data_IF_871608777862
#
_entry.id   IF_871608777862
#
_cell.length_a   1.000
_cell.length_b   1.000
_cell.length_c   1.000
_cell.angle_alpha   90.00
_cell.angle_beta   90.00
_cell.angle_gamma   90.00
#
_symmetry.space_group_name_H-M   'P 1'
#
loop_
_entity.id
_entity.type
_entity.pdbx_description
1 polymer ?
#
# COMPACT_ATOMS: atom_id res chain seq x y z
N UNK A 1 2.74 -18.57 9.98
CA UNK A 1 1.51 -17.76 9.83
C UNK A 1 0.98 -18.63 8.83
N UNK A 2 1.37 -18.83 7.36
CA UNK A 2 0.86 -19.35 6.34
C UNK A 2 -0.02 -20.13 5.95
N UNK A 3 -0.23 -21.17 7.15
CA UNK A 3 -1.60 -22.16 7.06
C UNK A 3 -2.59 -21.69 7.27
N UNK A 4 -3.01 -20.49 7.97
CA UNK A 4 -4.12 -19.55 7.88
C UNK A 4 -4.47 -19.30 6.78
N UNK A 5 -3.79 -18.89 5.86
CA UNK A 5 -3.87 -18.07 4.65
C UNK A 5 -4.19 -19.68 3.77
N UNK A 6 -3.06 -20.41 3.17
CA UNK A 6 -3.35 -21.34 2.42
C UNK A 6 -3.17 -22.74 3.28
N UNK A 7 -3.59 -23.64 2.42
CA UNK A 7 -2.77 -25.25 2.83
C UNK A 7 -1.65 -24.84 2.52
N UNK A 8 -0.81 -26.06 2.96
CA UNK A 8 0.73 -25.94 2.64
C UNK A 8 0.81 -27.37 1.86
N UNK A 9 1.25 -27.68 1.05
CA UNK A 9 1.34 -28.88 0.17
C UNK A 9 2.38 -29.82 1.42
N UNK A 10 1.46 -31.20 1.03
CA UNK A 10 2.17 -32.13 2.66
C UNK A 10 3.53 -33.15 1.72
N UNK A 11 3.74 -32.89 0.64
CA UNK A 11 5.06 -33.40 0.16
C UNK A 11 5.06 -32.31 -1.45
N UNK A 12 6.77 -32.01 -1.00
CA UNK A 12 7.22 -30.99 -1.73
C UNK A 12 8.80 -31.41 -1.88
N UNK A 13 8.87 -31.52 -3.16
CA UNK A 13 10.36 -31.69 -3.65
C UNK A 13 11.23 -29.97 -4.13
N UNK A 14 11.87 -30.00 -3.05
CA UNK A 14 12.05 -28.22 -3.10
C UNK A 14 13.07 -28.66 -4.35
N UNK A 15 14.21 -29.44 -4.18
CA UNK A 15 15.14 -29.70 -5.34
C UNK A 15 14.79 -30.03 -6.66
N UNK A 16 14.19 -30.71 -6.23
CA UNK A 16 13.70 -30.90 -8.17
C UNK A 16 13.05 -29.70 -9.06
N UNK A 17 12.21 -29.04 -7.87
CA UNK A 17 11.69 -27.77 -8.53
C UNK A 17 12.55 -26.86 -8.51
N UNK A 18 13.68 -26.84 -7.82
CA UNK A 18 14.55 -25.40 -7.92
C UNK A 18 15.63 -25.98 -8.94
N UNK A 19 15.75 -27.30 -9.39
CA UNK A 19 16.54 -27.88 -10.88
C UNK A 19 15.83 -27.50 -12.15
N UNK A 20 13.79 -27.88 -12.01
CA UNK A 20 13.24 -27.50 -12.95
C UNK A 20 13.23 -26.00 -13.78
N UNK A 21 13.55 -25.15 -12.31
CA UNK A 21 13.32 -23.76 -12.53
C UNK A 21 14.93 -22.70 -13.15
N UNK A 22 15.97 -23.60 -12.73
CA UNK A 22 17.51 -23.95 -13.50
C UNK A 22 17.47 -24.03 -14.68
N UNK A 23 17.21 -25.21 -15.58
CA UNK A 23 16.86 -25.17 -16.92
C UNK A 23 16.13 -24.39 -17.54
N UNK A 24 14.91 -23.82 -16.66
CA UNK A 24 13.93 -23.11 -18.08
C UNK A 24 14.94 -20.89 -17.68
N UNK A 25 15.73 -21.10 -17.43
CA UNK A 25 15.85 -20.22 -16.74
C UNK A 25 15.92 -18.78 -18.01
N UNK A 26 16.30 -19.37 -19.08
CA UNK A 26 16.85 -18.82 -20.48
C UNK A 26 15.67 -18.47 -21.08
N UNK A 27 14.36 -18.86 -21.02
CA UNK A 27 12.64 -18.75 -21.07
C UNK A 27 11.84 -17.37 -20.40
N UNK A 28 12.80 -17.21 -18.97
CA UNK A 28 12.10 -16.60 -18.40
C UNK A 28 12.12 -14.87 -18.53
N UNK A 29 11.60 -14.33 -18.82
CA UNK A 29 11.26 -12.36 -18.58
C UNK A 29 11.96 -11.99 -17.45
N UNK A 30 11.19 -12.59 -16.05
CA UNK A 30 11.70 -11.99 -14.82
C UNK A 30 10.76 -12.94 -13.60
N UNK A 31 11.86 -13.09 -12.43
CA UNK A 31 11.77 -13.79 -11.48
C UNK A 31 10.89 -12.95 -10.37
N UNK A 32 9.93 -13.50 -9.33
CA UNK A 32 9.05 -12.43 -8.78
C UNK A 32 9.02 -13.73 -7.61
N UNK A 33 9.09 -13.61 -6.22
CA UNK A 33 8.63 -13.85 -5.23
C UNK A 33 7.48 -14.17 -4.63
N UNK A 34 6.63 -14.79 -4.14
CA UNK A 34 5.62 -14.84 -2.91
C UNK A 34 6.19 -14.25 -1.44
N UNK A 35 5.62 -13.27 -1.10
CA UNK A 35 6.12 -12.51 0.45
C UNK A 35 4.74 -12.65 0.66
N UNK A 36 5.09 -13.22 2.36
CA UNK A 36 3.57 -12.90 3.62
C UNK A 36 4.04 -11.83 4.58
N UNK A 37 2.94 -11.56 4.98
CA UNK A 37 3.82 -10.52 6.34
C UNK A 37 3.51 -11.23 7.59
N UNK A 38 3.87 -10.63 8.69
CA UNK A 38 4.00 -11.82 9.76
C UNK A 38 2.75 -10.26 10.82
N UNK A 39 1.64 -10.65 10.98
CA UNK A 39 0.70 -9.69 11.40
C UNK A 39 1.26 -9.23 13.09
N UNK A 40 1.37 -10.72 13.15
CA UNK A 40 1.44 -10.84 15.14
C UNK A 40 2.24 -9.78 15.86
N UNK A 41 3.63 -9.65 14.68
CA UNK A 41 4.72 -8.81 15.21
C UNK A 41 4.24 -7.22 14.82
N UNK A 42 2.86 -6.79 14.40
CA UNK A 42 2.73 -5.50 13.95
C UNK A 42 1.75 -4.99 14.66
N UNK A 43 1.18 -5.65 16.20
CA UNK A 43 0.11 -5.49 16.89
C UNK A 43 -1.03 -4.92 16.28
N UNK A 44 -1.48 -5.54 15.34
CA UNK A 44 -2.66 -5.88 14.56
C UNK A 44 -3.40 -7.13 14.69
N UNK A 45 -5.12 -7.01 15.10
CA UNK A 45 -5.41 -7.92 15.93
C UNK A 45 -6.02 -8.90 14.36
N UNK A 46 -5.55 -9.01 13.38
CA UNK A 46 -5.49 -9.93 12.23
C UNK A 46 -4.51 -11.03 12.49
N UNK A 47 -4.81 -12.22 12.42
CA UNK A 47 -4.17 -13.51 12.35
C UNK A 47 -3.57 -14.13 11.65
N UNK A 48 -4.30 -13.60 9.94
CA UNK A 48 -4.17 -14.18 8.45
C UNK A 48 -2.98 -13.89 8.04
N UNK A 49 -2.16 -14.05 7.50
CA UNK A 49 -1.05 -13.44 6.68
C UNK A 49 -1.66 -12.59 5.36
N UNK A 50 -1.25 -11.32 4.80
CA UNK A 50 -1.38 -11.23 3.36
C UNK A 50 0.00 -11.64 2.53
N UNK A 51 -0.59 -11.88 1.47
CA UNK A 51 0.39 -12.54 0.72
C UNK A 51 0.46 -11.94 -0.64
N UNK A 52 1.60 -11.32 -1.08
CA UNK A 52 1.64 -10.32 -2.20
C UNK A 52 2.96 -10.99 -2.41
N UNK A 53 3.05 -10.57 -4.13
CA UNK A 53 4.05 -10.95 -5.63
C UNK A 53 4.71 -9.68 -5.38
N UNK A 54 6.22 -9.78 -5.18
CA UNK A 54 7.21 -8.59 -5.70
C UNK A 54 8.14 -9.35 -6.54
N UNK A 55 8.69 -8.46 -7.75
CA UNK A 55 9.67 -8.79 -8.77
C UNK A 55 10.95 -8.23 -7.61
N UNK A 56 12.04 -9.32 -8.15
CA UNK A 56 13.30 -8.97 -7.83
C UNK A 56 13.79 -8.28 -8.59
N UNK A 57 14.35 -7.06 -8.13
CA UNK A 57 15.30 -6.20 -8.96
C UNK A 57 16.59 -6.46 -9.29
N UNK A 58 16.86 -6.92 -11.01
CA UNK A 58 18.30 -7.70 -10.94
C UNK A 58 18.65 -6.97 -12.03
N UNK A 59 19.82 -6.84 -12.45
CA UNK A 59 20.30 -6.64 -13.80
C UNK A 59 20.15 -7.32 -15.42
N UNK A 60 20.33 -8.74 -14.84
CA UNK A 60 20.06 -10.35 -15.64
C UNK A 60 18.95 -11.21 -14.84
N UNK A 61 18.37 -12.30 -15.26
CA UNK A 61 17.31 -12.97 -14.72
C UNK A 61 18.35 -14.18 -14.07
N UNK A 62 19.70 -14.50 -14.48
CA UNK A 62 20.42 -15.40 -13.44
C UNK A 62 20.99 -14.78 -11.82
N UNK A 63 21.11 -13.12 -11.93
CA UNK A 63 21.48 -13.31 -10.97
C UNK A 63 20.03 -12.80 -9.72
N UNK A 64 19.43 -12.51 -10.57
CA UNK A 64 18.09 -12.70 -9.61
C UNK A 64 17.28 -13.59 -8.87
N UNK A 65 17.55 -15.07 -9.91
CA UNK A 65 17.49 -16.20 -9.29
C UNK A 65 18.74 -16.67 -8.47
N UNK A 66 20.02 -16.26 -8.18
CA UNK A 66 21.25 -16.64 -7.34
C UNK A 66 20.74 -15.90 -5.88
N UNK A 67 20.03 -14.75 -6.03
CA UNK A 67 19.36 -13.85 -4.79
C UNK A 67 18.15 -14.48 -4.40
N UNK A 68 17.41 -14.70 -5.44
CA UNK A 68 15.98 -14.97 -4.94
C UNK A 68 16.11 -16.35 -4.15
N UNK A 69 17.07 -17.32 -4.36
CA UNK A 69 17.67 -18.95 -3.92
C UNK A 69 17.95 -18.64 -2.25
N UNK A 70 18.29 -17.56 -2.25
CA UNK A 70 19.55 -17.06 -1.37
C UNK A 70 18.55 -16.28 -0.13
N UNK A 71 17.61 -15.31 -0.09
CA UNK A 71 16.66 -15.51 0.36
C UNK A 71 15.52 -16.17 0.77
N UNK A 72 15.27 -16.70 -0.01
CA UNK A 72 13.90 -17.92 0.01
C UNK A 72 14.08 -18.93 1.91
N UNK A 73 13.07 -18.23 2.19
CA UNK A 73 12.95 -18.95 3.59
C UNK A 73 13.42 -17.77 4.68
N UNK A 74 14.13 -17.15 4.59
CA UNK A 74 14.66 -16.09 5.61
C UNK A 74 13.72 -15.05 5.43
N UNK A 75 13.63 -14.04 6.84
CA UNK A 75 12.83 -12.95 6.99
C UNK A 75 13.31 -11.83 6.47
N UNK A 76 12.42 -10.98 5.88
CA UNK A 76 12.87 -9.85 5.09
C UNK A 76 12.43 -8.81 5.98
N UNK A 77 13.63 -7.97 6.77
CA UNK A 77 13.01 -6.73 6.82
C UNK A 77 13.01 -5.48 6.16
N UNK A 78 12.59 -4.31 6.73
CA UNK A 78 12.54 -3.21 5.66
C UNK A 78 13.70 -2.52 5.31
N UNK A 79 14.37 -2.76 6.50
CA UNK A 79 16.27 -1.94 6.43
C UNK A 79 16.74 -2.79 5.36
N UNK A 80 16.41 -3.62 5.43
CA UNK A 80 17.18 -4.55 3.68
C UNK A 80 17.21 -4.24 2.25
N UNK A 81 16.33 -3.36 2.50
CA UNK A 81 15.88 -2.73 1.39
C UNK A 81 15.46 -1.54 1.07
N UNK A 82 15.13 -0.72 1.95
CA UNK A 82 15.18 0.76 1.49
C UNK A 82 15.67 1.24 2.84
N UNK A 83 16.77 2.89 2.29
CA UNK A 83 17.29 3.66 2.99
C UNK A 83 16.13 4.80 3.37
N UNK A 84 16.69 5.69 4.45
CA UNK A 84 16.18 7.15 4.73
C UNK A 84 16.46 8.07 3.78
N UNK A 85 15.43 8.74 3.03
CA UNK A 85 15.55 10.07 2.35
C UNK A 85 15.07 9.10 0.87
N UNK A 86 14.85 8.13 0.84
CA UNK A 86 13.78 7.38 -0.37
C UNK A 86 13.27 7.79 -0.93
N UNK A 87 12.36 7.94 -2.19
CA UNK A 87 11.02 7.97 -2.93
C UNK A 87 10.72 6.76 -3.34
N UNK A 88 8.76 6.66 -2.54
CA UNK A 88 8.49 5.21 -2.48
C UNK A 88 7.11 5.36 -2.96
N UNK A 89 6.66 4.95 -4.13
CA UNK A 89 4.82 4.69 -3.97
C UNK A 89 4.54 3.60 -3.10
N UNK A 90 3.46 4.08 -2.49
CA UNK A 90 2.21 3.92 -1.29
C UNK A 90 1.12 3.54 -2.02
N UNK A 91 0.98 2.02 -2.01
CA UNK A 91 -0.31 1.31 -2.97
C UNK A 91 -1.23 0.76 -1.38
N UNK A 92 -2.37 1.34 -1.33
CA UNK A 92 -2.98 0.76 -0.68
C UNK A 92 -4.71 1.24 -1.08
N UNK A 93 -5.64 0.58 -0.16
CA UNK A 93 -7.28 0.38 -0.63
C UNK A 93 -7.77 1.78 0.17
N UNK A 94 -7.94 2.53 0.06
CA UNK A 94 -8.45 4.03 0.59
C UNK A 94 -9.61 3.53 1.38
N UNK A 95 -9.79 4.37 2.32
CA UNK A 95 -10.65 4.27 3.62
C UNK A 95 -12.46 4.37 3.20
N UNK A 96 -12.95 3.43 3.25
CA UNK A 96 -14.50 3.48 2.41
C UNK A 96 -15.44 3.96 3.27
N UNK A 97 -16.45 4.66 2.16
CA UNK A 97 -17.58 5.47 2.49
C UNK A 97 -19.01 5.19 2.23
N UNK A 98 -18.77 4.26 1.63
CA UNK A 98 -20.10 3.19 0.93
C UNK A 98 -20.54 3.94 0.22
N UNK A 99 -22.01 3.86 0.09
CA UNK A 99 -22.76 4.17 -0.98
C UNK A 99 -22.32 5.83 -0.74
N UNK A 100 -22.53 7.09 -1.81
CA UNK A 100 -22.24 8.23 -1.72
C UNK A 100 -23.02 9.00 -2.31
N UNK A 101 -23.69 10.02 -2.49
CA UNK A 101 -24.74 10.94 -3.32
C UNK A 101 -23.45 11.34 -4.33
N UNK A 102 -23.85 12.23 -5.49
CA UNK A 102 -23.30 12.29 -6.55
C UNK A 102 -22.67 14.00 -6.20
N UNK A 103 -23.01 14.99 -5.01
CA UNK A 103 -22.17 15.98 -4.35
C UNK A 103 -20.69 15.25 -3.41
N UNK A 104 -21.13 14.49 -3.40
CA UNK A 104 -19.68 14.29 -2.54
C UNK A 104 -18.58 12.84 -3.18
N UNK A 105 -19.06 12.49 -4.00
CA UNK A 105 -18.65 11.39 -4.87
C UNK A 105 -17.79 12.25 -5.76
N UNK A 106 -18.04 13.23 -6.84
CA UNK A 106 -17.93 13.73 -7.53
C UNK A 106 -17.36 15.55 -7.18
N UNK A 107 -18.33 15.68 -6.28
CA UNK A 107 -17.79 16.98 -5.87
C UNK A 107 -18.67 18.34 -6.93
N UNK A 108 -19.61 17.92 -7.32
CA UNK A 108 -20.52 19.10 -8.08
C UNK A 108 -21.46 19.49 -6.78
N UNK A 109 -21.72 21.36 -7.34
CA UNK A 109 -22.26 22.32 -6.83
C UNK A 109 -23.63 21.43 -6.42
N UNK A 110 -24.14 21.83 -4.73
CA UNK A 110 -25.73 21.42 -4.06
C UNK A 110 -26.39 22.21 -5.36
N UNK A 111 -27.56 22.18 -5.45
CA UNK A 111 -28.44 23.15 -6.06
C UNK A 111 -29.27 24.28 -5.33
N UNK A 112 -29.69 24.78 -5.93
CA UNK A 112 -30.31 26.47 -5.02
C UNK A 112 -31.16 26.25 -4.01
N UNK A 113 -30.63 26.67 -2.49
CA UNK A 113 -31.92 26.77 -1.38
C UNK A 113 -33.52 25.57 -1.67
N UNK A 114 -34.12 26.96 -2.65
CA UNK A 114 -35.44 27.02 -3.01
C UNK A 114 -35.99 25.66 -3.84
N UNK A 115 -34.96 24.75 -4.24
CA UNK A 115 -35.06 23.62 -5.23
C UNK A 115 -35.76 22.81 -4.71
N UNK A 116 -36.99 22.19 -5.30
CA UNK A 116 -37.89 21.25 -5.01
C UNK A 116 -37.51 19.78 -5.32
N UNK A 117 -37.62 19.16 -4.39
CA UNK A 117 -37.36 17.79 -4.20
C UNK A 117 -36.05 17.69 -4.25
N UNK A 118 -35.53 17.80 -4.74
CA UNK A 118 -34.13 17.34 -4.67
C UNK A 118 -32.74 18.39 -4.46
N UNK A 119 -31.91 18.85 -3.33
CA UNK A 119 -31.14 19.15 -3.12
C UNK A 119 -29.99 18.68 -3.53
N UNK A 120 -29.06 17.60 -3.04
CA UNK A 120 -28.02 17.03 -3.51
C UNK A 120 -28.19 16.43 -4.48
N UNK A 121 -28.29 16.53 -5.36
CA UNK A 121 -28.56 15.81 -7.16
C UNK A 121 -28.04 16.50 -8.17
N UNK A 122 -27.71 16.07 -9.14
CA UNK A 122 -27.53 16.48 -10.49
C UNK A 122 -28.66 17.43 -11.31
N UNK A 123 -28.44 18.77 -12.16
CA UNK A 123 -29.58 19.38 -12.24
C UNK A 123 -30.28 18.87 -13.44
N UNK A 124 -29.46 18.65 -14.07
CA UNK A 124 -29.73 18.40 -15.84
C UNK A 124 -28.73 16.57 -15.59
N UNK A 125 -29.35 15.60 -16.58
CA UNK A 125 -28.79 14.29 -16.82
C UNK A 125 -28.04 14.01 -18.12
N UNK A 126 -28.50 14.63 -18.91
CA UNK A 126 -28.31 14.88 -20.57
C UNK A 126 -28.88 15.94 -21.19
N UNK A 127 -28.08 15.71 -22.73
CA UNK A 127 -29.10 16.20 -23.79
C UNK A 127 -30.09 15.53 -24.15
N UNK A 128 -31.25 16.13 -24.69
CA UNK A 128 -32.16 15.26 -25.67
C UNK A 128 -31.52 14.22 -26.23
N UNK A 129 -30.51 14.67 -27.60
CA UNK A 129 -29.81 13.30 -28.11
C UNK A 129 -28.58 13.08 -27.71
N UNK A 130 -27.28 12.20 -27.39
CA UNK A 130 -28.13 11.10 -27.63
C UNK A 130 -29.15 10.68 -26.52
N UNK A 131 -30.00 9.65 -26.73
CA UNK A 131 -31.00 9.51 -26.03
C UNK A 131 -30.86 8.47 -25.02
N UNK A 132 -29.55 8.25 -24.44
CA UNK A 132 -28.73 7.22 -23.08
C UNK A 132 -28.18 8.22 -21.68
N UNK A 133 -28.25 8.08 -21.44
CA UNK A 133 -27.06 8.50 -20.02
C UNK A 133 -26.12 8.00 -19.74
N UNK A 134 -24.68 8.87 -20.60
CA UNK A 134 -23.70 8.37 -20.74
C UNK A 134 -23.03 8.38 -19.60
N UNK A 135 -22.18 7.92 -19.56
CA UNK A 135 -21.35 7.08 -18.44
C UNK A 135 -20.42 8.31 -17.18
N UNK A 136 -20.13 8.91 -18.15
CA UNK A 136 -19.21 10.27 -17.84
C UNK A 136 -20.02 11.85 -16.85
N UNK A 137 -21.54 11.03 -16.33
CA UNK A 137 -22.34 11.81 -16.06
C UNK A 137 -22.31 11.58 -14.50
N UNK A 138 -22.48 12.34 -13.42
CA UNK A 138 -21.82 12.34 -12.00
C UNK A 138 -23.32 11.69 -11.63
N UNK A 139 -22.78 10.27 -11.23
CA UNK A 139 -24.18 9.58 -10.40
C UNK A 139 -23.66 8.96 -9.04
N UNK A 140 -24.54 9.10 -7.93
CA UNK A 140 -24.12 8.09 -7.08
C UNK A 140 -23.64 6.76 -6.75
N UNK A 141 -22.99 6.31 -5.95
CA UNK A 141 -22.54 5.21 -6.09
C UNK A 141 -21.27 5.19 -4.69
N UNK A 142 -20.60 3.56 -5.04
CA UNK A 142 -20.00 3.45 -4.32
C UNK A 142 -18.29 4.35 -4.33
N UNK A 143 -18.06 5.00 -3.16
CA UNK A 143 -17.16 5.89 -2.65
C UNK A 143 -16.12 5.29 -1.65
N UNK A 144 -14.51 5.69 -1.96
CA UNK A 144 -13.62 5.10 -1.24
C UNK A 144 -13.90 3.16 -1.63
N UNK A 145 -12.89 2.53 -0.45
CA UNK A 145 -12.63 1.43 -0.79
C UNK A 145 -11.88 0.87 -2.61
N UNK A 146 -11.42 2.12 -2.92
CA UNK A 146 -10.80 2.03 -4.00
C UNK A 146 -9.37 1.79 -4.22
N UNK A 147 -8.39 0.73 -4.51
CA UNK A 147 -7.16 0.69 -4.63
C UNK A 147 -6.79 2.04 -5.27
N UNK A 148 -5.31 2.71 -4.26
CA UNK A 148 -4.61 3.81 -4.98
C UNK A 148 -3.19 3.91 -4.51
N UNK A 149 -2.54 4.16 -5.84
CA UNK A 149 -0.84 4.58 -5.65
C UNK A 149 -0.71 6.38 -5.05
N UNK A 150 -0.02 6.31 -3.89
CA UNK A 150 0.56 7.87 -3.79
C UNK A 150 1.91 7.86 -4.34
N UNK A 151 1.88 8.55 -5.12
CA UNK A 151 3.22 8.46 -6.15
C UNK A 151 4.61 9.20 -5.06
N UNK A 152 5.74 9.12 -5.06
CA UNK A 152 7.34 10.03 -4.56
C UNK A 152 7.11 10.41 -3.34
N UNK A 153 6.71 9.64 -2.30
CA UNK A 153 6.43 9.73 -0.60
C UNK A 153 7.91 9.36 -0.02
N UNK A 154 8.47 10.82 0.28
CA UNK A 154 9.76 10.44 0.98
C UNK A 154 9.69 9.78 2.33
N UNK A 155 10.59 8.79 2.46
CA UNK A 155 11.18 8.52 3.45
C UNK A 155 11.66 9.31 4.44
N UNK A 156 11.63 9.94 5.72
CA UNK A 156 11.51 10.98 6.84
C UNK A 156 13.04 9.82 7.47
N UNK A 157 12.33 8.94 8.44
CA UNK A 157 13.25 8.39 9.24
C UNK A 157 12.67 6.25 9.14
N UNK A 158 13.33 5.81 9.92
CA UNK A 158 13.55 4.09 9.72
C UNK A 158 13.91 4.62 11.36
N UNK A 159 13.79 2.76 11.84
CA UNK A 159 13.85 2.53 13.25
C UNK A 159 13.34 1.32 13.21
N UNK A 160 13.88 0.54 14.30
CA UNK A 160 13.59 -0.63 15.08
C UNK A 160 13.18 -0.56 16.20
N UNK A 161 12.41 0.84 17.27
CA UNK A 161 11.81 0.58 18.38
C UNK A 161 10.76 1.84 18.24
N UNK A 162 9.82 1.69 17.77
CA UNK A 162 8.76 2.36 17.79
C UNK A 162 8.31 3.20 18.93
N UNK A 163 9.21 3.03 19.97
CA UNK A 163 8.96 4.19 21.14
C UNK A 163 9.11 5.30 21.18
N UNK A 164 10.31 5.69 19.96
CA UNK A 164 10.78 7.21 19.50
C UNK A 164 9.82 7.88 19.16
N UNK A 165 8.68 7.09 18.74
CA UNK A 165 7.51 7.66 17.44
C UNK A 165 6.29 7.98 17.73
N UNK A 166 6.23 7.04 19.21
CA UNK A 166 4.26 6.62 19.45
C UNK A 166 4.05 7.83 20.58
N UNK A 167 3.21 8.28 20.38
CA UNK A 167 2.53 9.64 21.48
C UNK A 167 2.31 9.14 22.43
N UNK A 168 2.48 9.93 23.40
CA UNK A 168 1.74 9.63 24.83
C UNK A 168 0.34 8.79 24.53
N UNK A 169 0.08 8.15 25.29
CA UNK A 169 -1.17 7.11 25.20
C UNK A 169 -1.44 6.22 24.05
N UNK A 170 -0.39 6.73 23.07
CA UNK A 170 -0.49 5.42 21.65
C UNK A 170 -1.18 6.32 20.21
N UNK A 171 -1.55 5.75 19.44
CA UNK A 171 -1.57 6.24 18.45
C UNK A 171 -3.40 5.93 18.28
N UNK A 172 -4.01 7.07 18.39
CA UNK A 172 -5.54 6.81 18.44
C UNK A 172 -6.20 5.71 17.56
N UNK A 173 -6.87 4.74 18.13
CA UNK A 173 -7.64 3.36 17.31
C UNK A 173 -6.26 2.31 16.61
N UNK A 174 -5.14 3.01 16.90
CA UNK A 174 -3.72 1.81 16.36
C UNK A 174 -3.81 1.15 17.93
N UNK A 175 -2.55 1.82 19.20
CA UNK A 175 -2.30 1.58 19.20
C UNK A 175 -0.45 2.18 20.48
N UNK A 176 0.12 1.44 20.60
CA UNK A 176 1.82 1.28 20.34
C UNK A 176 2.36 0.87 19.92
N UNK A 177 3.56 0.89 18.81
CA UNK A 177 4.12 0.40 18.16
C UNK A 177 5.34 0.39 18.82
N UNK A 178 5.42 -1.45 18.42
CA UNK A 178 6.25 -2.41 19.37
C UNK A 178 7.67 -2.69 18.51
N UNK A 179 7.38 -2.64 17.08
CA UNK A 179 8.65 -2.80 16.32
C UNK A 179 9.39 -1.76 14.97
N UNK A 180 9.69 -2.45 13.77
CA UNK A 180 9.98 -1.63 13.21
C UNK A 180 9.15 -0.66 12.51
N UNK A 181 9.37 0.25 12.01
CA UNK A 181 8.47 1.51 11.79
C UNK A 181 9.25 2.29 10.75
N UNK A 182 8.39 2.83 9.71
CA UNK A 182 8.70 3.67 8.39
C UNK A 182 7.76 4.85 8.70
N UNK A 183 8.35 6.25 9.12
CA UNK A 183 7.93 7.78 8.36
C UNK A 183 7.93 8.11 7.40
N UNK A 184 6.75 8.20 6.87
CA UNK A 184 6.61 8.96 5.38
C UNK A 184 6.12 10.05 5.67
N UNK A 185 6.30 11.22 4.54
CA UNK A 185 6.31 11.89 4.33
C UNK A 185 4.78 12.28 3.36
N UNK A 186 4.46 13.29 4.68
CA UNK A 186 2.96 13.96 3.99
C UNK A 186 1.58 12.28 4.24
N UNK A 187 0.39 11.98 3.62
CA UNK A 187 -0.12 11.34 3.59
C UNK A 187 -0.22 9.81 3.35
N UNK A 188 -0.50 8.68 3.48
CA UNK A 188 -0.90 7.50 3.10
C UNK A 188 -1.94 7.19 2.76
N UNK A 189 -2.40 6.73 1.84
CA UNK A 189 -4.14 6.15 1.59
C UNK A 189 -4.29 4.75 2.51
N UNK A 190 -5.61 4.84 3.13
CA UNK A 190 -5.79 4.06 3.94
C UNK A 190 -6.38 4.44 4.81
N UNK A 191 -7.09 3.43 6.06
CA UNK A 191 -7.07 3.38 7.10
C UNK A 191 -6.24 3.40 8.33
N UNK A 192 -6.14 3.36 9.57
CA UNK A 192 -5.45 2.42 10.34
C UNK A 192 -5.61 1.39 10.41
N UNK A 193 -4.58 0.53 10.70
CA UNK A 193 -4.56 -0.96 10.68
C UNK A 193 -4.72 -1.53 9.20
N UNK A 194 -4.85 -0.46 7.79
CA UNK A 194 -4.85 -0.97 6.92
C UNK A 194 -3.21 -1.54 6.22
N UNK A 195 -3.50 -2.86 5.54
CA UNK A 195 -1.95 -3.03 4.95
C UNK A 195 -1.83 -1.93 3.84
N UNK A 196 -0.58 -1.53 3.76
CA UNK A 196 -0.10 -0.53 3.23
C UNK A 196 1.26 -1.27 1.99
N UNK A 197 1.29 -1.47 0.81
CA UNK A 197 2.56 -1.61 -0.06
C UNK A 197 3.51 -0.71 -0.55
N UNK A 198 4.50 -1.12 -0.29
CA UNK A 198 5.45 0.01 -0.93
C UNK A 198 6.46 -0.41 -2.16
N UNK A 199 6.67 0.29 -3.00
CA UNK A 199 7.95 0.17 -3.73
C UNK A 199 8.70 1.25 -4.22
N UNK A 200 9.85 1.32 -4.84
CA UNK A 200 10.53 2.27 -4.72
C UNK A 200 9.74 3.19 -6.14
N UNK A 201 10.35 4.41 -6.04
CA UNK A 201 9.27 5.82 -7.08
C UNK A 201 9.60 5.33 -8.54
N UNK A 202 8.27 4.65 -8.67
CA UNK A 202 8.70 4.66 -10.67
C UNK A 202 8.80 5.58 -11.22
N UNK A 203 8.83 7.12 -10.96
CA UNK A 203 8.87 8.43 -11.24
C UNK A 203 8.73 9.44 -10.71
N UNK A 204 10.72 9.54 -9.72
CA UNK A 204 11.03 10.40 -8.77
C UNK A 204 10.74 11.74 -9.76
N UNK A 205 10.90 13.00 -8.46
CA UNK A 205 10.90 14.32 -8.59
C UNK A 205 11.96 14.47 -9.34
N UNK A 206 11.58 15.23 -10.65
CA UNK A 206 13.46 15.76 -11.07
C UNK A 206 13.89 16.08 -10.15
N UNK A 207 15.28 16.30 -9.75
CA UNK A 207 16.23 16.46 -9.13
C UNK A 207 16.41 16.18 -7.61
N UNK A 208 16.09 15.24 -6.91
CA UNK A 208 14.85 14.60 -5.73
C UNK A 208 16.77 13.63 -5.81
N UNK A 209 17.18 13.91 -4.49
CA UNK A 209 18.10 13.34 -3.93
C UNK A 209 18.21 12.62 -2.76
N UNK A 210 18.90 11.42 -2.86
CA UNK A 210 18.71 10.46 -1.66
C UNK A 210 18.99 10.47 -0.46
N UNK A 211 19.19 12.11 -0.16
CA UNK A 211 19.88 12.38 1.02
C UNK A 211 18.69 12.09 2.01
N UNK A 212 19.07 11.61 3.61
CA UNK A 212 18.58 11.64 5.01
C UNK A 212 18.18 13.08 5.44
N UNK A 213 17.03 13.46 5.34
CA UNK A 213 16.37 14.07 6.24
C UNK A 213 16.85 14.06 7.49
N UNK A 214 17.53 15.49 8.07
CA UNK A 214 18.15 15.42 9.19
C UNK A 214 16.51 15.56 10.23
N UNK A 215 16.24 14.93 11.00
CA UNK A 215 15.27 15.24 11.73
C UNK A 215 15.47 15.80 13.11
N UNK A 216 15.29 17.25 13.17
CA UNK A 216 15.20 17.43 14.59
C UNK A 216 14.66 17.49 15.59
N UNK A 217 13.39 17.24 15.60
CA UNK A 217 12.51 16.96 16.66
C UNK A 217 11.22 15.93 16.13
N UNK A 218 10.55 14.81 16.43
CA UNK A 218 9.68 14.51 16.41
C UNK A 218 8.13 14.08 17.77
N UNK A 219 7.08 15.12 17.62
CA UNK A 219 6.38 15.24 18.63
C UNK A 219 5.83 13.64 19.10
N UNK A 220 5.62 13.68 20.10
CA UNK A 220 5.53 12.35 21.40
C UNK A 220 4.22 13.03 22.30
N UNK A 221 3.84 14.01 21.49
CA UNK A 221 2.58 14.58 22.69
C UNK A 221 1.28 13.89 22.07
N UNK A 222 0.48 13.39 23.66
CA UNK A 222 -1.18 13.01 22.82
C UNK A 222 -1.68 13.47 22.09
N UNK A 223 -2.53 12.81 21.27
CA UNK A 223 -3.50 12.87 19.91
C UNK A 223 -4.85 12.73 20.50
N UNK A 224 -5.14 12.40 21.79
CA UNK A 224 -6.37 12.53 22.45
C UNK A 224 -6.74 13.95 22.89
#
# INVERSE_FOLDING_TARGET
DLRKAQPLPKEYDHDAKMKEFESKLDSLAEIRMLVHTQPRLAGVPKKKPDISEYKVGAPSVAEAFEYAKSILGTDLRVADILDEGFLVDSIAVTKGHGFQGPVRRWGIRILQHKSRKTKRGVGCIGPWSPTNIRYTVPRPGQTGFHTRTSFNNRIVKMGERGEEITPSGGFVNYGVIRGDYLMLHGSVPGAVKRPVRLRLAIRPKKGHRDTPIPVSYVSTSSKQ
#
